data_IF_680133078244
#
_entry.id   IF_680133078244
#
_cell.length_a   1.000
_cell.length_b   1.000
_cell.length_c   1.000
_cell.angle_alpha   90.00
_cell.angle_beta   90.00
_cell.angle_gamma   90.00
#
_symmetry.space_group_name_H-M   'P 1'
#
loop_
_entity.id
_entity.type
_entity.pdbx_description
1 polymer ?
#
# COMPACT_ATOMS: atom_id res chain seq x y z
N UNK A 1 -1.02 -6.34 17.88
CA UNK A 1 -2.03 -6.16 18.23
C UNK A 1 -2.88 -5.87 17.33
N UNK A 2 -2.30 -4.83 16.73
CA UNK A 2 -3.21 -3.64 16.07
C UNK A 2 -3.53 -4.55 14.51
N UNK A 3 -2.58 -5.73 13.65
CA UNK A 3 -2.68 -6.15 12.70
C UNK A 3 -4.49 -6.26 12.21
N UNK A 4 -4.99 -6.07 11.34
CA UNK A 4 -6.59 -6.82 11.18
C UNK A 4 -6.53 -7.85 10.35
N UNK A 5 -5.21 -8.54 10.15
CA UNK A 5 -5.57 -10.28 10.61
C UNK A 5 -5.83 -11.02 11.65
N UNK A 6 -5.82 -10.28 13.14
CA UNK A 6 -6.34 -10.95 13.88
C UNK A 6 -7.70 -10.57 13.97
N UNK A 7 -8.69 -9.88 13.24
CA UNK A 7 -10.08 -9.88 13.16
C UNK A 7 -10.48 -10.54 11.96
N UNK A 8 -10.79 -11.54 12.18
CA UNK A 8 -11.91 -12.29 11.10
C UNK A 8 -13.37 -11.82 10.82
N UNK A 9 -13.56 -11.43 9.83
CA UNK A 9 -15.36 -10.47 9.35
C UNK A 9 -16.25 -11.51 8.39
N UNK A 10 -15.34 -12.63 8.03
CA UNK A 10 -16.30 -13.40 6.98
C UNK A 10 -16.62 -14.26 8.02
N UNK A 11 -18.33 -14.90 7.34
CA UNK A 11 -18.85 -16.24 8.10
C UNK A 11 -18.67 -16.26 9.63
N UNK A 12 -17.72 -16.82 10.73
CA UNK A 12 -17.66 -16.80 11.94
C UNK A 12 -17.13 -15.60 12.42
N UNK A 13 -17.51 -14.41 13.01
CA UNK A 13 -16.53 -12.99 13.32
C UNK A 13 -16.14 -13.15 14.63
N UNK A 14 -14.61 -13.37 14.03
CA UNK A 14 -14.27 -13.44 16.02
C UNK A 14 -12.94 -12.24 16.18
N UNK A 15 -12.10 -11.83 16.91
CA UNK A 15 -11.17 -11.28 17.30
C UNK A 15 -9.90 -12.10 18.09
N UNK A 16 -8.92 -12.67 17.10
CA UNK A 16 -8.22 -13.13 18.13
C UNK A 16 -7.30 -12.61 19.02
N UNK A 17 -7.26 -11.42 19.01
CA UNK A 17 -6.99 -10.69 20.10
C UNK A 17 -7.56 -10.75 21.75
N UNK A 18 -9.02 -10.72 21.46
CA UNK A 18 -9.69 -10.80 22.35
C UNK A 18 -9.90 -12.36 22.83
N UNK A 19 -10.05 -13.64 22.03
CA UNK A 19 -9.73 -14.34 22.81
C UNK A 19 -8.49 -15.11 23.26
N UNK A 20 -7.33 -14.35 23.09
CA UNK A 20 -6.12 -14.70 23.68
C UNK A 20 -5.97 -14.04 24.86
N UNK A 21 -7.06 -12.85 24.62
CA UNK A 21 -7.18 -12.64 26.42
C UNK A 21 -7.76 -12.84 27.21
N UNK A 22 -9.10 -13.62 26.71
CA UNK A 22 -10.14 -14.79 27.49
C UNK A 22 -9.17 -15.88 27.84
N UNK A 23 -8.73 -16.40 26.85
CA UNK A 23 -7.95 -17.80 27.12
C UNK A 23 -6.85 -17.62 28.25
N UNK A 24 -6.09 -16.46 28.32
CA UNK A 24 -5.36 -15.88 29.17
C UNK A 24 -5.50 -15.79 30.72
N UNK A 25 -6.58 -15.38 30.83
CA UNK A 25 -7.66 -14.87 31.97
C UNK A 25 -7.61 -16.46 32.48
N UNK A 26 -8.83 -17.04 31.46
CA UNK A 26 -8.44 -18.69 32.09
C UNK A 26 -7.82 -19.45 32.96
N UNK A 27 -6.67 -19.84 31.76
CA UNK A 27 -5.32 -20.36 31.98
C UNK A 27 -4.89 -19.74 33.17
N UNK A 28 -5.05 -18.58 33.23
CA UNK A 28 -3.87 -17.54 34.44
C UNK A 28 -2.86 -17.62 34.17
N UNK A 29 -2.32 -17.44 32.59
CA UNK A 29 -1.37 -17.04 31.93
C UNK A 29 -1.39 -15.76 31.53
N UNK A 30 0.17 -15.42 31.30
CA UNK A 30 0.80 -13.55 31.42
C UNK A 30 0.42 -13.96 29.85
N UNK A 31 -0.24 -12.60 28.93
CA UNK A 31 -0.23 -12.25 27.62
C UNK A 31 0.48 -10.74 27.29
N UNK A 32 1.07 -10.58 26.29
CA UNK A 32 1.41 -9.29 25.66
C UNK A 32 1.09 -8.81 24.64
N UNK A 33 0.25 -7.86 24.65
CA UNK A 33 0.14 -7.18 23.38
C UNK A 33 1.04 -6.27 23.16
N UNK A 34 2.01 -6.15 22.07
CA UNK A 34 2.61 -5.51 21.44
C UNK A 34 2.18 -5.00 19.87
N UNK A 35 2.14 -3.40 20.21
CA UNK A 35 1.86 -2.52 19.32
C UNK A 35 3.00 -1.33 19.29
N UNK A 36 3.11 -0.61 18.34
CA UNK A 36 3.39 0.83 17.97
C UNK A 36 2.38 1.59 18.25
N UNK A 37 0.98 1.31 17.68
CA UNK A 37 -0.67 1.73 17.75
C UNK A 37 -1.36 1.02 18.29
N UNK A 38 -1.76 1.00 19.47
CA UNK A 38 -2.30 -0.01 20.49
C UNK A 38 -3.71 0.66 19.81
N UNK A 39 -4.78 -0.15 19.98
CA UNK A 39 -6.44 -0.26 19.79
C UNK A 39 -6.89 0.91 20.94
N UNK A 40 -8.16 1.46 21.00
CA UNK A 40 -8.04 2.22 21.94
C UNK A 40 -8.90 1.90 23.32
N UNK A 41 -9.38 0.41 23.27
CA UNK A 41 -9.35 -0.39 23.89
C UNK A 41 -8.76 -0.70 25.01
N UNK A 42 -7.15 -1.17 23.78
CA UNK A 42 -6.23 -1.45 24.74
C UNK A 42 -5.59 -0.34 25.90
N UNK A 43 -5.69 1.10 25.15
CA UNK A 43 -5.13 1.96 25.85
C UNK A 43 -5.85 2.52 26.44
N UNK A 44 -7.42 2.34 26.52
CA UNK A 44 -8.14 2.72 28.15
C UNK A 44 -8.02 1.85 29.04
N UNK A 45 -8.03 0.71 29.08
CA UNK A 45 -7.45 -0.71 30.04
C UNK A 45 -6.31 -0.27 30.32
N UNK A 46 -5.28 0.28 29.68
CA UNK A 46 -4.09 0.10 30.27
C UNK A 46 -4.17 1.62 31.09
N UNK A 47 -4.76 2.86 30.86
CA UNK A 47 -5.25 3.92 31.53
C UNK A 47 -5.74 3.57 32.94
N UNK A 48 -6.67 2.65 32.49
CA UNK A 48 -7.87 2.36 33.89
C UNK A 48 -7.18 1.48 34.87
N UNK A 49 -5.67 1.04 35.12
CA UNK A 49 -5.10 0.07 35.42
C UNK A 49 -5.07 -1.14 35.60
N UNK A 50 -6.20 -1.76 34.20
CA UNK A 50 -6.17 -2.87 34.07
C UNK A 50 -4.94 -3.70 33.83
N UNK A 51 -4.34 -3.41 32.35
CA UNK A 51 -3.11 -3.70 31.64
C UNK A 51 -1.94 -2.90 32.57
N UNK A 52 -0.95 -3.00 32.60
CA UNK A 52 0.48 -2.41 32.77
C UNK A 52 1.26 -2.40 31.37
N UNK A 53 1.67 -0.92 31.00
CA UNK A 53 2.44 -0.50 30.39
C UNK A 53 3.85 -0.46 29.79
N UNK A 54 4.04 -1.19 29.22
CA UNK A 54 5.89 -1.37 29.20
C UNK A 54 5.89 -0.52 27.70
N UNK A 55 6.69 0.40 27.69
CA UNK A 55 7.44 1.23 26.84
C UNK A 55 8.68 1.34 26.18
N UNK A 56 8.72 0.59 24.85
CA UNK A 56 10.70 0.75 24.24
C UNK A 56 11.07 1.79 23.83
N UNK A 57 11.07 2.45 24.45
CA UNK A 57 11.65 4.30 24.32
C UNK A 57 12.77 3.89 23.15
N UNK A 58 13.88 3.05 23.03
CA UNK A 58 15.06 2.85 22.61
C UNK A 58 14.72 2.25 21.56
N UNK A 59 15.27 2.41 20.20
CA UNK A 59 15.78 1.68 18.67
C UNK A 59 16.99 0.64 19.08
N UNK A 60 16.51 -0.53 18.73
CA UNK A 60 17.92 -1.40 19.19
C UNK A 60 18.68 -1.10 18.31
N UNK A 61 18.57 -0.64 16.60
CA UNK A 61 19.75 0.01 15.94
C UNK A 61 20.08 1.35 16.29
N UNK A 62 19.91 2.14 17.17
CA UNK A 62 20.32 3.19 17.32
C UNK A 62 19.93 4.13 16.53
N UNK A 63 19.47 4.25 15.45
CA UNK A 63 18.90 4.58 14.01
C UNK A 63 17.86 5.97 14.78
N UNK A 64 18.09 7.62 13.91
CA UNK A 64 17.30 8.04 14.08
C UNK A 64 16.03 7.95 13.70
N UNK A 65 15.15 8.70 13.80
CA UNK A 65 13.59 8.80 13.29
C UNK A 65 13.93 9.43 11.53
N UNK A 66 12.71 9.04 11.16
CA UNK A 66 13.23 9.88 9.57
C UNK A 66 12.28 11.27 9.93
N UNK A 67 13.04 11.86 9.17
CA UNK A 67 12.45 13.45 8.41
C UNK A 67 11.41 13.32 7.59
N UNK A 68 10.21 14.35 8.40
CA UNK A 68 8.72 14.28 7.75
C UNK A 68 8.86 15.35 6.81
N UNK A 69 9.24 15.78 5.34
CA UNK A 69 8.95 17.09 4.88
C UNK A 69 7.87 16.62 4.00
N UNK A 70 6.62 17.65 4.60
CA UNK A 70 5.26 17.96 3.68
C UNK A 70 5.72 19.01 2.54
N UNK A 71 5.23 18.12 1.38
CA UNK A 71 4.95 19.37 0.68
C UNK A 71 3.86 19.86 0.15
N UNK A 72 2.90 21.14 0.78
CA UNK A 72 1.77 21.90 0.12
C UNK A 72 2.06 21.23 -1.27
N UNK A 73 0.72 20.61 -2.24
CA UNK A 73 0.47 20.78 -3.20
C UNK A 73 -0.47 21.68 -3.91
N UNK A 74 -1.11 22.37 -3.11
CA UNK A 74 -2.29 23.68 -3.74
C UNK A 74 -1.47 24.43 -4.67
N UNK A 75 -2.11 24.75 -6.02
CA UNK A 75 -1.56 25.37 -7.01
C UNK A 75 -0.27 24.74 -7.79
N UNK A 76 -0.17 23.37 -7.36
CA UNK A 76 1.45 23.13 -8.10
C UNK A 76 0.43 22.04 -8.92
N UNK A 77 1.32 21.93 -10.36
CA UNK A 77 0.88 21.18 -11.60
C UNK A 77 1.73 19.56 -10.81
N UNK A 78 1.17 18.55 -11.01
CA UNK A 78 1.54 17.39 -10.54
C UNK A 78 1.66 16.59 -12.02
N UNK A 79 2.61 16.05 -12.02
CA UNK A 79 3.18 14.52 -12.92
C UNK A 79 2.91 13.57 -12.43
N UNK A 80 1.79 13.09 -13.07
CA UNK A 80 1.10 11.70 -12.54
C UNK A 80 1.36 11.69 -11.54
N UNK A 81 0.72 12.32 -10.23
CA UNK A 81 0.64 12.57 -8.81
C UNK A 81 1.48 13.07 -8.22
N UNK A 82 2.70 12.69 -8.73
CA UNK A 82 4.31 13.68 -8.68
C UNK A 82 4.13 14.87 -8.09
N UNK A 83 4.55 15.51 -6.94
CA UNK A 83 5.32 16.56 -7.12
C UNK A 83 6.66 16.76 -7.89
N UNK A 84 7.04 18.06 -8.57
CA UNK A 84 8.24 17.92 -8.68
C UNK A 84 9.62 17.66 -7.71
N UNK A 85 9.14 18.34 -6.54
CA UNK A 85 9.72 18.24 -5.30
C UNK A 85 10.04 16.73 -4.55
N UNK A 86 9.23 16.12 -4.97
CA UNK A 86 9.51 14.61 -4.81
C UNK A 86 10.41 13.92 -5.92
N UNK A 87 10.17 14.38 -7.15
CA UNK A 87 10.79 14.04 -8.13
C UNK A 87 12.30 14.02 -7.73
N UNK A 88 12.57 15.21 -8.03
CA UNK A 88 14.27 15.76 -7.44
C UNK A 88 14.89 15.00 -6.30
N UNK A 89 13.99 15.11 -5.51
CA UNK A 89 14.71 14.58 -4.33
C UNK A 89 14.99 13.13 -4.31
N UNK A 90 14.07 12.07 -5.33
CA UNK A 90 14.00 10.89 -5.50
C UNK A 90 15.51 10.92 -6.54
N UNK A 91 15.72 11.89 -7.62
CA UNK A 91 16.88 11.95 -8.34
C UNK A 91 17.99 12.24 -7.89
N UNK A 92 18.22 12.68 -7.05
CA UNK A 92 19.49 13.10 -5.94
C UNK A 92 19.91 11.98 -5.56
N UNK A 93 18.80 11.22 -4.14
CA UNK A 93 19.31 9.81 -3.98
C UNK A 93 19.56 8.69 -5.03
N UNK A 94 18.93 8.68 -6.00
CA UNK A 94 19.30 7.95 -6.84
C UNK A 94 21.02 8.04 -7.31
N UNK A 95 20.90 9.30 -7.43
CA UNK A 95 22.50 9.84 -7.79
C UNK A 95 23.72 9.27 -6.87
N UNK A 96 22.98 9.58 -5.70
CA UNK A 96 24.10 9.45 -4.33
C UNK A 96 24.13 7.35 -4.23
N UNK A 97 23.30 7.02 -5.09
CA UNK A 97 23.55 5.49 -5.27
C UNK A 97 22.75 4.78 -3.88
N UNK A 98 21.91 5.42 -3.62
CA UNK A 98 20.70 4.96 -2.61
C UNK A 98 19.55 4.43 -3.59
N UNK A 99 18.83 4.20 -2.75
CA UNK A 99 17.64 3.52 -2.99
C UNK A 99 16.41 4.40 -2.77
N UNK A 100 14.69 4.40 -3.00
CA UNK A 100 13.93 5.18 -2.98
C UNK A 100 12.58 4.40 -3.24
N UNK A 101 11.65 4.77 -2.19
CA UNK A 101 10.59 4.08 -1.85
C UNK A 101 9.45 4.67 -2.00
N UNK A 102 8.65 4.45 -3.00
CA UNK A 102 7.18 5.26 -3.51
C UNK A 102 6.05 4.09 -3.27
N UNK A 103 5.88 4.56 -1.92
CA UNK A 103 4.33 3.95 -1.42
C UNK A 103 3.13 4.42 -1.98
N UNK A 104 2.41 3.38 -2.49
CA UNK A 104 1.07 3.66 -2.91
C UNK A 104 0.50 2.65 -2.14
N UNK A 105 -0.94 3.32 -1.86
CA UNK A 105 -2.26 2.15 -1.69
C UNK A 105 -3.17 2.19 -2.31
N UNK A 106 -2.81 1.91 -3.91
CA UNK A 106 -4.00 1.80 -5.06
C UNK A 106 -2.89 0.84 -6.27
N UNK A 107 -3.94 -0.09 -6.61
CA UNK A 107 -3.38 -1.48 -7.18
C UNK A 107 -4.14 -1.16 -8.91
N UNK A 108 -3.51 -1.66 -9.80
CA UNK A 108 -4.20 -1.92 -11.10
C UNK A 108 -3.55 -0.37 -12.27
N UNK A 109 -4.46 -0.11 -13.52
CA UNK A 109 -3.71 1.09 -14.11
C UNK A 109 -3.94 2.39 -13.62
N UNK A 110 -5.72 1.95 -13.36
CA UNK A 110 -6.35 3.41 -12.68
C UNK A 110 -7.07 2.77 -11.94
N UNK A 111 -7.39 3.27 -11.01
CA UNK A 111 -8.75 3.01 -9.71
C UNK A 111 -9.91 2.62 -10.09
N UNK A 112 -10.52 3.31 -11.04
CA UNK A 112 -11.93 2.88 -11.62
C UNK A 112 -12.28 3.82 -13.36
N UNK A 113 -12.90 3.57 -13.85
CA UNK A 113 -13.03 3.93 -15.13
C UNK A 113 -14.61 4.14 -14.66
N UNK A 114 -14.59 5.94 -15.73
CA UNK A 114 -15.49 6.68 -15.10
C UNK A 114 -16.15 7.16 -16.93
N UNK A 115 -17.10 7.09 -17.03
CA UNK A 115 -18.00 8.14 -18.50
C UNK A 115 -17.61 9.41 -18.07
N UNK A 116 -17.14 9.96 -18.92
CA UNK A 116 -16.93 11.36 -19.54
C UNK A 116 -18.66 12.03 -19.46
N UNK A 117 -19.29 11.26 -20.45
CA UNK A 117 -20.76 12.28 -20.37
C UNK A 117 -21.93 12.05 -19.76
N UNK A 118 -22.20 10.96 -18.84
CA UNK A 118 -23.03 11.01 -17.62
C UNK A 118 -22.36 10.26 -16.14
N UNK A 119 -21.24 10.18 -16.24
CA UNK A 119 -20.92 10.23 -14.87
C UNK A 119 -20.83 8.40 -14.71
N UNK A 120 -21.38 7.60 -15.20
CA UNK A 120 -21.40 6.63 -15.00
C UNK A 120 -19.95 5.82 -14.14
N UNK A 121 -19.83 5.14 -13.29
CA UNK A 121 -18.50 4.62 -12.46
C UNK A 121 -18.65 3.01 -12.52
N UNK A 122 -17.68 2.29 -12.88
CA UNK A 122 -17.49 0.86 -13.04
C UNK A 122 -17.35 0.28 -11.84
N UNK A 123 -18.93 0.08 -11.12
CA UNK A 123 -18.80 -0.97 -9.81
C UNK A 123 -18.72 -2.40 -10.33
N UNK A 124 -18.48 -3.05 -8.99
CA UNK A 124 -18.83 -5.03 -9.27
C UNK A 124 -19.98 -4.89 -8.85
N UNK A 125 -20.38 -6.02 -9.59
CA UNK A 125 -21.97 -6.33 -9.89
C UNK A 125 -22.02 -7.15 -8.73
N UNK A 126 -21.43 -7.98 -7.59
CA UNK A 126 -21.12 -8.32 -6.63
C UNK A 126 -20.96 -7.56 -4.87
N UNK A 127 -20.33 -6.66 -5.26
CA UNK A 127 -20.27 -6.41 -3.64
C UNK A 127 -20.39 -4.34 -3.88
N UNK A 128 -20.53 -3.97 -4.92
CA UNK A 128 -20.60 -2.57 -5.25
C UNK A 128 -19.15 -1.23 -4.77
N UNK A 129 -18.20 -2.18 -4.80
CA UNK A 129 -16.80 -2.12 -4.65
C UNK A 129 -16.38 -1.13 -6.04
N UNK A 130 -15.64 -0.21 -6.57
CA UNK A 130 -15.43 0.43 -7.44
C UNK A 130 -14.26 -0.86 -7.92
N UNK A 131 -14.81 -1.19 -9.42
CA UNK A 131 -13.34 -1.84 -9.91
C UNK A 131 -12.14 -0.97 -10.27
N UNK A 132 -11.32 -1.67 -10.32
CA UNK A 132 -9.84 -1.53 -11.00
C UNK A 132 -9.96 -2.03 -12.29
N UNK A 133 -9.02 -0.95 -13.33
CA UNK A 133 -8.00 -1.53 -14.59
C UNK A 133 -7.05 -1.64 -14.75
N UNK A 134 -6.99 -2.91 -15.21
CA UNK A 134 -5.60 -3.46 -15.40
C UNK A 134 -5.92 -3.45 -16.63
N UNK A 135 -4.70 -3.52 -17.13
CA UNK A 135 -4.62 -3.36 -18.78
C UNK A 135 -3.67 -4.30 -18.96
N UNK A 136 -3.01 -5.07 -18.44
CA UNK A 136 -1.97 -6.52 -18.67
C UNK A 136 -2.46 -7.72 -18.06
N UNK A 137 -3.29 -8.52 -17.81
CA UNK A 137 -4.32 -8.62 -19.47
C UNK A 137 -5.45 -7.42 -19.01
N UNK A 138 -5.62 -6.57 -19.96
CA UNK A 138 -6.89 -5.92 -20.09
C UNK A 138 -8.48 -6.21 -19.26
N UNK A 139 -8.62 -5.87 -18.35
CA UNK A 139 -10.05 -6.64 -17.67
C UNK A 139 -10.29 -5.52 -16.53
N UNK A 140 -11.48 -5.06 -16.36
CA UNK A 140 -11.72 -4.85 -14.62
C UNK A 140 -11.49 -5.90 -13.98
N UNK A 141 -11.36 -5.61 -12.62
CA UNK A 141 -11.10 -5.96 -11.44
C UNK A 141 -11.55 -5.39 -9.94
N UNK A 142 -12.46 -6.08 -9.40
CA UNK A 142 -12.89 -6.45 -7.86
C UNK A 142 -11.47 -6.64 -7.20
N UNK A 143 -10.89 -5.75 -6.37
CA UNK A 143 -10.17 -6.10 -5.40
C UNK A 143 -10.53 -6.24 -3.57
N UNK A 144 -12.05 -6.52 -4.08
CA UNK A 144 -12.93 -6.53 -2.40
C UNK A 144 -13.02 -8.42 -2.85
N UNK A 145 -13.94 -8.54 -3.59
CA UNK A 145 -14.48 -9.91 -4.06
C UNK A 145 -13.83 -10.69 -5.02
N UNK A 146 -12.98 -10.07 -5.41
CA UNK A 146 -11.87 -10.81 -6.87
C UNK A 146 -12.37 -11.08 -8.43
N UNK A 147 -13.86 -10.62 -8.13
CA UNK A 147 -14.94 -10.21 -9.07
C UNK A 147 -14.24 -10.07 -10.52
N UNK A 148 -14.43 -10.22 -11.91
CA UNK A 148 -13.75 -9.77 -13.08
C UNK A 148 -14.35 -9.86 -13.94
N UNK A 149 -14.49 -8.36 -14.17
CA UNK A 149 -15.01 -8.68 -16.21
C UNK A 149 -14.26 -7.64 -17.37
N UNK A 150 -15.05 -8.16 -18.69
CA UNK A 150 -14.14 -6.99 -19.22
C UNK A 150 -14.82 -5.49 -19.32
N UNK A 151 -13.43 -4.41 -19.78
CA UNK A 151 -13.39 -3.29 -20.19
C UNK A 151 -14.81 -3.08 -21.22
N UNK A 152 -16.07 -2.27 -20.57
CA UNK A 152 -16.87 -1.80 -21.48
C UNK A 152 -16.32 -1.22 -22.79
N UNK A 153 -16.83 -1.34 -24.07
CA UNK A 153 -16.28 -0.78 -25.02
C UNK A 153 -17.49 0.62 -25.18
N UNK A 154 -18.70 0.83 -24.64
CA UNK A 154 -19.64 1.77 -24.74
C UNK A 154 -19.89 2.17 -23.25
N UNK A 155 -20.19 2.83 -22.81
CA UNK A 155 -21.09 3.24 -21.46
C UNK A 155 -22.55 2.78 -21.15
N UNK A 156 -22.64 1.45 -20.24
CA UNK A 156 -23.74 1.06 -20.41
C UNK A 156 -25.00 1.65 -19.39
N UNK A 157 -24.71 2.92 -19.10
CA UNK A 157 -25.77 4.05 -19.17
C UNK A 157 -26.10 5.01 -19.75
N UNK A 158 -25.23 5.38 -21.11
CA UNK A 158 -25.63 6.62 -21.92
C UNK A 158 -24.92 6.27 -23.41
N UNK A 159 -24.39 5.03 -23.72
CA UNK A 159 -23.87 4.66 -25.15
C UNK A 159 -22.67 5.22 -25.52
N UNK A 160 -22.46 6.49 -24.40
CA UNK A 160 -20.51 7.17 -25.10
C UNK A 160 -19.88 5.79 -24.88
N UNK A 161 -18.98 6.03 -26.28
CA UNK A 161 -17.27 6.06 -25.99
C UNK A 161 -16.46 6.52 -25.27
N UNK A 162 -16.70 7.50 -24.85
CA UNK A 162 -15.62 8.47 -24.12
C UNK A 162 -15.61 8.41 -22.41
N UNK A 163 -14.15 7.74 -22.59
CA UNK A 163 -13.93 7.42 -20.66
C UNK A 163 -12.81 7.91 -20.60
N UNK A 164 -13.01 8.20 -18.79
CA UNK A 164 -12.11 9.05 -18.12
C UNK A 164 -11.47 7.82 -17.37
N UNK A 165 -10.11 7.00 -17.19
CA UNK A 165 -9.46 6.69 -16.26
C UNK A 165 -9.20 7.51 -15.02
N UNK A 166 -9.69 7.24 -13.94
CA UNK A 166 -9.83 7.74 -12.97
C UNK A 166 -8.55 7.46 -11.64
N UNK A 167 -7.93 7.88 -11.57
CA UNK A 167 -6.75 8.08 -10.60
C UNK A 167 -5.62 7.55 -11.03
N UNK A 168 -4.60 7.07 -10.24
CA UNK A 168 -3.36 6.61 -10.89
C UNK A 168 -3.06 5.29 -9.81
N UNK A 169 -2.59 4.46 -11.01
CA UNK A 169 -2.94 2.72 -10.35
C UNK A 169 -0.81 2.81 -10.43
N UNK A 170 -0.51 1.46 -9.26
CA UNK A 170 0.66 1.06 -9.71
C UNK A 170 1.34 0.83 -11.54
N UNK A 171 0.69 0.43 -12.16
CA UNK A 171 1.19 0.11 -13.37
C UNK A 171 1.30 1.30 -13.98
N UNK A 172 0.58 2.69 -14.29
CA UNK A 172 1.05 3.77 -14.67
C UNK A 172 2.01 4.58 -14.05
N UNK A 173 2.12 4.59 -12.71
CA UNK A 173 3.01 4.53 -12.07
C UNK A 173 4.33 4.42 -12.59
N UNK A 174 4.21 2.98 -12.87
CA UNK A 174 5.43 2.19 -13.27
C UNK A 174 5.76 2.83 -14.20
N UNK A 175 5.20 3.13 -15.07
CA UNK A 175 5.22 3.33 -16.82
C UNK A 175 6.19 5.33 -16.72
N UNK A 176 5.10 5.59 -15.80
CA UNK A 176 6.16 7.27 -15.82
C UNK A 176 7.34 7.12 -15.28
N UNK A 177 7.55 6.83 -14.19
CA UNK A 177 8.49 6.30 -13.32
C UNK A 177 9.69 5.81 -14.39
N UNK A 178 9.61 4.92 -14.64
CA UNK A 178 10.40 4.06 -15.75
C UNK A 178 10.83 4.92 -16.78
N UNK A 179 10.19 5.81 -17.58
CA UNK A 179 10.64 6.85 -18.14
C UNK A 179 11.43 8.11 -17.72
N UNK A 180 10.53 8.36 -16.57
CA UNK A 180 11.43 9.61 -15.93
C UNK A 180 12.86 9.15 -15.37
N UNK A 181 12.88 7.98 -14.73
CA UNK A 181 14.12 7.50 -14.22
C UNK A 181 14.98 6.11 -15.17
N UNK A 182 15.04 6.87 -16.26
CA UNK A 182 15.82 5.61 -17.26
C UNK A 182 16.80 4.90 -17.18
N UNK A 183 17.90 5.75 -16.00
CA UNK A 183 19.27 4.98 -15.61
C UNK A 183 19.05 4.02 -14.75
N UNK A 184 17.60 3.82 -14.06
CA UNK A 184 17.51 3.61 -12.87
C UNK A 184 16.21 2.20 -13.30
N UNK A 185 16.65 1.02 -12.60
CA UNK A 185 15.53 0.55 -12.41
C UNK A 185 14.68 0.72 -12.07
N UNK A 186 13.42 0.38 -11.78
CA UNK A 186 11.83 0.36 -11.20
C UNK A 186 11.72 -0.52 -11.06
N UNK A 187 11.67 -1.13 -10.14
CA UNK A 187 10.91 -2.25 -8.99
C UNK A 187 9.45 -2.55 -8.46
N UNK A 188 8.17 -2.86 -8.89
CA UNK A 188 7.03 -2.89 -9.00
C UNK A 188 6.82 -3.95 -7.81
N UNK A 189 6.54 -3.83 -6.79
CA UNK A 189 6.24 -5.21 -5.55
C UNK A 189 4.61 -4.66 -5.26
N UNK A 190 3.87 -5.49 -5.53
CA UNK A 190 2.34 -5.67 -5.22
C UNK A 190 1.84 -7.10 -5.54
N UNK A 191 0.74 -7.09 -4.28
CA UNK A 191 -0.08 -8.66 -4.71
C UNK A 191 -0.15 -9.23 -6.04
N UNK A 192 -0.14 -8.60 -6.96
CA UNK A 192 -0.03 -8.93 -8.22
C UNK A 192 1.02 -9.59 -9.25
N UNK A 193 2.01 -8.85 -8.87
CA UNK A 193 3.44 -9.12 -9.03
C UNK A 193 3.87 -10.01 -8.32
N UNK A 194 3.59 -10.14 -7.06
CA UNK A 194 4.17 -11.23 -6.30
C UNK A 194 3.42 -13.00 -5.81
N UNK A 195 2.57 -12.65 -6.68
CA UNK A 195 1.78 -13.87 -6.43
C UNK A 195 2.05 -15.43 -6.01
N UNK A 196 3.19 -15.57 -7.09
CA UNK A 196 4.11 -16.37 -6.65
C UNK A 196 5.29 -16.53 -5.34
N UNK A 197 5.57 -17.39 -4.25
CA UNK A 197 6.78 -17.36 -3.64
C UNK A 197 7.78 -17.21 -3.42
N UNK A 198 8.52 -17.51 -5.02
CA UNK A 198 9.85 -17.64 -5.66
C UNK A 198 10.13 -16.16 -5.91
N UNK A 199 8.87 -15.20 -6.46
CA UNK A 199 9.09 -13.98 -6.92
C UNK A 199 9.59 -12.84 -5.54
N UNK A 200 8.58 -13.05 -4.74
CA UNK A 200 9.29 -12.35 -3.15
C UNK A 200 10.63 -12.72 -3.04
N UNK A 201 10.99 -13.44 -3.21
CA UNK A 201 12.84 -13.87 -2.70
C UNK A 201 13.64 -13.19 -3.54
N UNK A 202 13.28 -13.45 -5.07
CA UNK A 202 14.30 -13.20 -5.98
C UNK A 202 14.13 -11.07 -6.13
N UNK A 203 12.84 -10.63 -5.58
CA UNK A 203 12.77 -9.26 -5.86
C UNK A 203 12.86 -8.81 -4.37
N UNK A 204 13.54 -9.60 -3.03
CA UNK A 204 14.10 -8.98 -2.08
C UNK A 204 15.78 -9.28 -2.14
N UNK A 205 16.14 -10.41 -3.03
CA UNK A 205 17.61 -10.03 -3.13
C UNK A 205 18.05 -9.25 -4.23
N UNK A 206 16.95 -8.74 -5.23
CA UNK A 206 17.69 -7.17 -5.80
C UNK A 206 17.91 -6.27 -4.87
N UNK A 207 16.40 -5.79 -4.29
CA UNK A 207 16.53 -4.70 -2.81
C UNK A 207 17.84 -4.86 -2.22
N UNK A 208 18.18 -6.13 -1.72
CA UNK A 208 19.32 -6.35 -0.94
C UNK A 208 20.72 -5.87 -1.14
N UNK A 209 20.67 -5.69 -2.68
CA UNK A 209 21.63 -5.94 -3.42
C UNK A 209 22.79 -4.68 -3.22
N UNK A 210 21.57 -3.96 -3.17
CA UNK A 210 22.50 -2.46 -2.51
C UNK A 210 22.79 -1.63 -3.97
N UNK A 211 21.89 -2.30 -4.91
CA UNK A 211 22.07 -1.10 -6.53
C UNK A 211 20.84 0.07 -5.93
N UNK A 212 21.59 1.26 -6.61
CA UNK A 212 19.95 2.24 -6.73
C UNK A 212 19.21 1.57 -7.33
N UNK A 213 18.03 2.08 -6.88
CA UNK A 213 16.87 1.78 -7.74
C UNK A 213 15.63 2.54 -7.06
N UNK A 214 14.25 2.77 -8.00
CA UNK A 214 13.24 3.05 -7.38
C UNK A 214 12.27 1.55 -7.31
N UNK A 215 11.84 1.48 -5.81
CA UNK A 215 10.44 0.67 -5.59
C UNK A 215 9.76 0.92 -5.54
N UNK A 216 8.74 0.48 -5.86
CA UNK A 216 7.16 1.06 -6.44
C UNK A 216 6.39 -0.23 -5.61
N UNK A 217 5.55 0.03 -4.61
CA UNK A 217 4.59 -0.46 -3.47
C UNK A 217 3.68 0.02 -2.78
N UNK A 218 2.84 -1.19 -2.63
CA UNK A 218 1.87 -1.23 -1.54
C UNK A 218 2.03 -1.43 -0.11
N UNK A 219 0.45 -1.88 0.90
CA UNK A 219 0.93 -2.04 1.88
C UNK A 219 1.71 -3.47 2.49
N UNK A 220 2.08 -4.48 0.97
CA UNK A 220 3.22 -5.34 1.10
C UNK A 220 4.57 -4.93 1.50
N UNK A 221 4.54 -3.88 0.96
CA UNK A 221 5.83 -3.33 1.51
C UNK A 221 6.16 -2.78 2.77
N UNK A 222 5.13 -2.40 3.01
CA UNK A 222 5.38 -1.77 4.42
C UNK A 222 5.41 -2.70 5.80
N UNK A 223 5.18 -4.03 5.77
CA UNK A 223 4.96 -4.68 6.36
C UNK A 223 6.38 -6.32 6.66
N UNK A 224 7.02 -5.97 7.46
CA UNK A 224 7.96 -6.83 7.62
C UNK A 224 9.12 -7.22 6.69
N UNK A 225 9.16 -6.07 6.17
CA UNK A 225 10.01 -5.83 5.70
C UNK A 225 11.42 -5.44 5.95
N UNK A 226 12.91 -5.31 6.01
CA UNK A 226 14.07 -3.91 5.96
C UNK A 226 14.28 -3.79 4.49
N UNK A 227 14.72 -2.68 4.72
CA UNK A 227 15.10 -2.31 3.86
C UNK A 227 16.66 -1.00 4.33
N UNK A 228 17.99 -1.79 4.45
CA UNK A 228 18.60 -0.76 4.96
C UNK A 228 19.00 0.54 3.72
N UNK A 229 19.36 0.26 2.84
CA UNK A 229 19.53 1.33 1.49
C UNK A 229 18.15 1.98 1.23
N UNK A 230 17.32 2.16 1.49
CA UNK A 230 16.11 3.12 1.40
C UNK A 230 16.19 3.92 2.06
N UNK A 231 16.84 5.22 1.69
CA UNK A 231 16.82 6.95 1.95
C UNK A 231 15.64 7.73 2.30
N UNK A 232 14.94 7.29 0.89
CA UNK A 232 13.80 8.29 0.81
C UNK A 232 12.66 7.57 0.34
N UNK A 233 11.59 8.00 1.71
CA UNK A 233 10.18 7.49 0.85
C UNK A 233 8.80 8.34 0.28
N UNK A 234 8.67 8.46 -0.36
CA UNK A 234 7.30 9.21 -1.05
C UNK A 234 6.54 8.27 -0.99
N UNK A 235 4.82 9.22 -0.25
CA UNK A 235 3.69 8.87 0.14
C UNK A 235 2.90 9.60 -0.45
#
# INVERSE_FOLDING_TARGET
EHDLSYKQVDRFRYSARDIALYRAKIEKIPVVLASATPSLETLKNSLDGKYEILNLTKRATGASLPKYLPVDLRGKELKEGFSEELIDASEEELKKGNQVLIFLNRRGYAPSLICKTCGWLSNCDRCDALMTIHKRPPKLQCHHCESQKDEPKVCPSCQSNDFLSYGYGTERIEEFLTKRFSKFPVLRIDSDSTRKKESMNEYLGLINSGKPMVLLGTQLLAKGHHFPDVTLVGI
#
